data_IF_718708229289
#
_entry.id   IF_718708229289
#
_cell.length_a   1.000
_cell.length_b   1.000
_cell.length_c   1.000
_cell.angle_alpha   90.00
_cell.angle_beta   90.00
_cell.angle_gamma   90.00
#
_symmetry.space_group_name_H-M   'P 1'
#
loop_
_entity.id
_entity.type
_entity.pdbx_description
1 polymer ?
#
# COMPACT_ATOMS: atom_id res chain seq x y z
N UNK A 1 -11.59 1.82 -3.92
CA UNK A 1 -10.83 1.04 -4.89
C UNK A 1 -9.93 1.38 -4.06
N UNK A 2 -9.20 0.12 -3.78
CA UNK A 2 -7.87 -0.45 -3.35
C UNK A 2 -7.28 -0.42 -4.17
N UNK A 3 -5.36 -0.04 -4.02
CA UNK A 3 -5.03 -0.40 -4.65
C UNK A 3 -3.08 0.00 -4.11
N UNK A 4 -2.40 -0.95 -4.39
CA UNK A 4 -1.16 -1.14 -4.22
C UNK A 4 0.00 -1.79 -4.54
N UNK A 5 1.64 -2.17 -4.43
CA UNK A 5 2.36 -2.10 -5.65
C UNK A 5 2.73 -3.63 -6.35
N UNK A 6 1.45 -4.23 -5.29
CA UNK A 6 1.58 -5.99 -5.28
C UNK A 6 2.43 -6.82 -4.78
N UNK A 7 2.77 -6.61 -3.91
CA UNK A 7 4.29 -7.09 -3.13
C UNK A 7 3.70 -8.52 -3.11
N UNK A 8 3.12 -9.39 -2.71
CA UNK A 8 2.80 -10.71 -2.76
C UNK A 8 2.41 -11.23 -3.91
N UNK A 9 1.08 -10.37 -4.50
CA UNK A 9 0.58 -11.20 -5.72
C UNK A 9 1.55 -10.81 -6.79
N UNK A 10 2.50 -9.72 -7.16
CA UNK A 10 3.51 -9.72 -8.37
C UNK A 10 4.62 -11.06 -7.97
N UNK A 11 4.97 -10.96 -6.39
CA UNK A 11 6.21 -12.11 -6.47
C UNK A 11 5.56 -13.87 -6.36
N UNK A 12 3.81 -13.67 -6.33
CA UNK A 12 3.43 -15.43 -6.72
C UNK A 12 3.56 -15.22 -8.06
N UNK A 13 3.94 -14.42 -8.88
CA UNK A 13 3.42 -14.99 -10.51
C UNK A 13 4.86 -14.58 -11.31
N UNK A 14 6.16 -14.50 -10.10
CA UNK A 14 7.59 -14.83 -10.60
C UNK A 14 7.68 -13.24 -11.20
N UNK A 15 7.12 -12.28 -10.19
CA UNK A 15 7.59 -10.59 -10.72
C UNK A 15 7.66 -9.80 -10.15
N UNK A 16 8.11 -8.85 -9.88
CA UNK A 16 8.97 -7.89 -8.81
C UNK A 16 7.49 -7.21 -8.81
N UNK A 17 7.72 -6.29 -7.50
CA UNK A 17 6.54 -5.44 -7.47
C UNK A 17 6.76 -4.11 -8.57
N UNK A 18 5.71 -3.44 -8.36
CA UNK A 18 5.12 -1.94 -9.31
C UNK A 18 6.54 -1.20 -8.78
N UNK A 19 7.37 -0.78 -9.23
CA UNK A 19 8.21 0.49 -8.72
C UNK A 19 7.19 1.76 -8.59
N UNK A 20 7.74 2.55 -7.47
CA UNK A 20 7.19 3.72 -6.77
C UNK A 20 6.75 4.68 -8.00
N UNK A 21 7.66 5.40 -9.20
CA UNK A 21 7.59 6.02 -9.92
C UNK A 21 6.09 5.43 -10.63
N UNK A 22 6.59 4.61 -11.47
CA UNK A 22 5.61 4.41 -12.41
C UNK A 22 3.81 3.46 -11.60
N UNK A 23 4.05 3.45 -10.36
CA UNK A 23 3.06 3.52 -9.51
C UNK A 23 1.94 4.76 -9.29
N UNK A 24 3.00 5.50 -9.01
CA UNK A 24 2.74 7.03 -8.78
C UNK A 24 1.74 7.67 -10.21
N UNK A 25 2.34 7.14 -11.70
CA UNK A 25 1.68 7.46 -12.99
C UNK A 25 0.81 6.61 -13.16
N UNK A 26 0.34 5.22 -12.85
CA UNK A 26 -0.98 4.27 -12.64
C UNK A 26 -1.79 5.31 -11.73
N UNK A 27 -1.50 5.74 -10.71
CA UNK A 27 -2.46 6.42 -9.27
C UNK A 27 -3.03 7.51 -10.33
N UNK A 28 -1.94 8.00 -10.67
CA UNK A 28 -2.77 9.63 -11.63
C UNK A 28 -3.68 9.12 -12.28
N UNK A 29 -3.34 8.48 -13.44
CA UNK A 29 -3.74 7.91 -14.39
C UNK A 29 -5.69 7.41 -14.14
N UNK A 30 -5.51 6.48 -13.26
CA UNK A 30 -6.74 5.80 -12.64
C UNK A 30 -7.35 6.89 -12.50
N UNK A 31 -6.82 7.78 -11.17
CA UNK A 31 -7.68 8.67 -10.52
C UNK A 31 -8.45 10.02 -12.47
N UNK A 32 -7.50 10.28 -12.61
CA UNK A 32 -8.06 11.36 -13.70
C UNK A 32 -9.71 10.25 -14.57
N UNK A 33 -9.48 8.86 -14.67
CA UNK A 33 -10.51 7.92 -15.47
C UNK A 33 -11.58 8.22 -14.86
N UNK A 34 -11.66 7.79 -13.43
CA UNK A 34 -12.31 7.74 -12.12
C UNK A 34 -13.22 8.81 -12.28
N UNK A 35 -12.43 10.56 -12.37
CA UNK A 35 -13.43 11.62 -12.62
C UNK A 35 -13.83 11.90 -13.98
N UNK A 36 -13.83 11.05 -14.97
CA UNK A 36 -14.37 11.17 -16.52
C UNK A 36 -13.82 11.53 -17.30
N UNK A 37 -12.38 11.98 -17.47
CA UNK A 37 -10.98 13.02 -17.58
C UNK A 37 -10.79 11.73 -18.66
N UNK A 38 -10.39 12.51 -19.51
CA UNK A 38 -9.29 12.01 -20.65
C UNK A 38 -8.15 12.26 -20.15
N UNK A 39 -6.98 11.11 -20.55
CA UNK A 39 -5.62 10.92 -19.26
C UNK A 39 -4.68 10.44 -20.71
N UNK A 40 -3.77 11.08 -20.55
CA UNK A 40 -2.38 10.35 -21.16
C UNK A 40 -1.95 9.62 -20.69
N UNK A 41 -1.89 8.42 -21.21
CA UNK A 41 -1.12 6.88 -21.25
C UNK A 41 0.01 7.07 -22.16
N UNK A 42 1.13 6.56 -21.90
CA UNK A 42 2.35 5.97 -22.66
C UNK A 42 3.36 6.99 -22.21
N UNK A 43 4.46 7.33 -22.65
CA UNK A 43 5.53 8.33 -22.27
C UNK A 43 5.88 8.91 -24.16
N UNK A 44 6.60 9.99 -23.88
CA UNK A 44 6.93 10.87 -25.12
C UNK A 44 5.88 10.66 -26.45
N UNK A 45 6.66 10.47 -27.27
CA UNK A 45 5.67 10.66 -28.68
C UNK A 45 4.73 9.43 -28.89
N UNK A 46 4.94 8.45 -28.23
CA UNK A 46 4.05 7.59 -27.86
C UNK A 46 2.76 7.46 -27.11
N UNK A 47 2.60 8.84 -26.82
CA UNK A 47 1.58 9.03 -25.31
C UNK A 47 0.07 9.07 -26.71
N UNK A 48 -0.65 8.19 -25.70
CA UNK A 48 -1.98 7.87 -26.37
C UNK A 48 -3.19 8.69 -25.20
N UNK A 49 -4.25 9.62 -26.10
CA UNK A 49 -4.99 9.86 -24.74
C UNK A 49 -5.96 8.94 -25.36
N UNK A 50 -6.73 8.80 -23.78
CA UNK A 50 -7.14 7.82 -23.46
C UNK A 50 -8.77 8.03 -22.37
N UNK A 51 -9.78 7.93 -22.82
CA UNK A 51 -10.71 8.08 -21.87
C UNK A 51 -11.93 6.90 -21.67
N UNK A 52 -13.18 6.78 -20.61
CA UNK A 52 -13.92 5.73 -20.52
C UNK A 52 -15.06 6.38 -22.14
N UNK A 53 -14.92 5.10 -23.22
CA UNK A 53 -15.97 5.18 -23.79
C UNK A 53 -17.33 4.73 -23.51
N UNK A 54 -18.21 5.23 -24.26
CA UNK A 54 -19.60 5.40 -23.88
C UNK A 54 -20.01 5.41 -22.33
N UNK A 55 -19.41 6.46 -21.70
CA UNK A 55 -19.62 6.96 -20.32
C UNK A 55 -21.53 7.51 -20.40
N UNK A 56 -22.19 7.43 -19.80
CA UNK A 56 -23.53 7.42 -19.75
C UNK A 56 -24.01 6.82 -20.78
N UNK A 57 -23.78 5.73 -21.63
CA UNK A 57 -24.44 4.87 -21.99
C UNK A 57 -25.30 3.57 -20.89
N UNK A 58 -25.29 3.85 -19.77
CA UNK A 58 -25.12 2.54 -18.62
C UNK A 58 -24.58 1.57 -18.81
N UNK A 59 -23.50 1.30 -19.44
CA UNK A 59 -22.57 0.01 -19.36
C UNK A 59 -21.64 0.11 -17.81
N UNK A 60 -21.37 1.31 -17.53
CA UNK A 60 -20.59 1.43 -16.33
C UNK A 60 -21.18 2.80 -15.67
N UNK A 61 -21.19 2.98 -14.56
CA UNK A 61 -21.69 4.39 -13.45
C UNK A 61 -20.33 4.82 -13.17
N UNK A 62 -20.19 6.53 -13.63
CA UNK A 62 -19.00 6.92 -12.73
C UNK A 62 -19.78 8.65 -12.69
N UNK A 63 -20.98 8.24 -12.21
CA UNK A 63 -21.45 9.69 -12.09
C UNK A 63 -20.93 10.21 -10.29
N UNK A 64 -20.50 9.02 -10.06
CA UNK A 64 -20.70 9.13 -8.62
C UNK A 64 -18.59 8.59 -8.42
N UNK A 65 -18.02 9.59 -7.97
CA UNK A 65 -16.47 9.24 -7.85
C UNK A 65 -16.26 7.61 -6.80
N UNK A 66 -15.51 6.85 -7.44
CA UNK A 66 -15.13 5.96 -6.37
C UNK A 66 -13.67 6.85 -5.57
N UNK A 67 -13.57 6.72 -4.40
CA UNK A 67 -12.44 6.76 -3.59
C UNK A 67 -11.04 5.93 -3.65
N UNK A 68 -10.39 6.45 -3.99
CA UNK A 68 -8.76 5.85 -4.57
C UNK A 68 -8.18 5.47 -2.92
N UNK A 69 -8.15 4.10 -2.45
CA UNK A 69 -7.23 3.89 -0.94
C UNK A 69 -5.91 3.38 -1.50
N UNK A 70 -5.13 3.93 -1.00
CA UNK A 70 -3.33 3.28 -1.48
C UNK A 70 -3.03 2.55 -0.31
N UNK A 71 -2.53 1.50 -0.68
CA UNK A 71 -1.90 0.45 0.42
C UNK A 71 -0.32 0.52 0.01
N UNK A 72 0.01 1.13 1.08
CA UNK A 72 1.48 1.22 1.32
C UNK A 72 2.04 0.96 2.88
N UNK A 73 2.90 0.39 2.93
CA UNK A 73 4.13 0.80 4.26
C UNK A 73 5.36 1.49 3.90
N UNK A 74 6.01 1.90 2.98
CA UNK A 74 6.72 2.74 2.62
C UNK A 74 6.69 4.56 2.82
N UNK A 75 7.83 5.13 2.85
CA UNK A 75 7.73 6.50 3.20
C UNK A 75 7.05 7.00 1.35
N UNK A 76 7.34 6.52 0.30
CA UNK A 76 7.36 7.29 -0.75
C UNK A 76 5.42 6.59 -1.41
N UNK A 77 5.50 5.14 -0.95
CA UNK A 77 3.63 4.71 -1.50
C UNK A 77 2.79 5.54 -0.61
N UNK A 78 2.69 6.05 0.93
CA UNK A 78 2.50 6.81 1.79
C UNK A 78 2.14 7.98 1.16
N UNK A 79 3.45 9.03 0.74
CA UNK A 79 3.28 10.36 -0.04
C UNK A 79 2.61 10.43 -1.03
N UNK A 80 2.79 9.12 -2.06
CA UNK A 80 1.65 9.02 -3.00
C UNK A 80 0.01 8.94 -2.46
N UNK A 81 -0.32 8.00 -2.16
CA UNK A 81 -1.48 8.34 -1.39
C UNK A 81 -2.00 9.54 -0.87
N UNK A 82 -1.12 10.22 -0.39
CA UNK A 82 -1.34 11.79 -0.47
C UNK A 82 -1.62 12.83 -1.55
N UNK A 83 -0.52 12.16 -2.30
CA UNK A 83 -0.42 13.25 -3.87
C UNK A 83 -1.70 12.50 -4.49
N UNK A 84 -2.06 11.63 -5.07
CA UNK A 84 -3.10 10.72 -5.55
C UNK A 84 -4.30 10.21 -5.16
N UNK A 85 -4.22 9.67 -3.71
CA UNK A 85 -5.46 8.73 -3.46
C UNK A 85 -5.96 9.40 -2.33
N UNK A 86 -7.54 8.75 -1.74
CA UNK A 86 -8.18 9.50 -0.95
C UNK A 86 -8.19 8.81 0.71
N UNK A 87 -7.36 7.84 0.57
CA UNK A 87 -6.66 7.40 1.84
C UNK A 87 -5.58 6.53 1.73
N UNK A 88 -5.16 5.75 2.80
CA UNK A 88 -4.22 5.33 3.09
C UNK A 88 -4.69 3.75 3.73
N UNK A 89 -4.17 2.34 3.45
CA UNK A 89 -4.18 1.31 4.11
C UNK A 89 -3.02 0.98 4.20
N UNK A 90 -2.88 1.06 5.25
CA UNK A 90 -1.62 0.91 5.73
C UNK A 90 -1.07 -0.67 7.50
N UNK A 91 0.26 -0.87 7.59
CA UNK A 91 0.50 -1.59 8.59
C UNK A 91 0.82 -0.66 9.81
N UNK A 92 0.60 -1.27 11.02
CA UNK A 92 1.42 -0.49 11.94
C UNK A 92 2.96 -1.24 11.87
N UNK A 93 3.92 0.27 11.81
CA UNK A 93 5.13 0.24 11.36
C UNK A 93 5.80 -0.76 12.30
N UNK A 94 6.61 -1.32 12.47
CA UNK A 94 7.73 -1.96 13.60
C UNK A 94 8.79 -0.66 13.32
N UNK A 95 8.59 -0.35 14.48
CA UNK A 95 9.87 0.83 14.83
C UNK A 95 9.61 2.23 14.54
N UNK A 96 8.53 2.46 13.44
CA UNK A 96 7.99 3.52 13.16
C UNK A 96 6.68 3.76 13.69
N UNK A 97 6.11 5.05 13.61
CA UNK A 97 4.77 5.58 14.39
C UNK A 97 3.39 6.11 13.15
N UNK A 98 2.62 5.53 13.05
CA UNK A 98 1.44 6.25 12.67
C UNK A 98 1.41 7.83 12.65
N UNK A 99 2.27 8.31 13.03
CA UNK A 99 2.03 9.55 13.04
C UNK A 99 3.60 10.34 11.72
N UNK A 100 4.45 9.33 11.25
CA UNK A 100 5.10 9.26 10.82
C UNK A 100 4.42 8.95 9.02
N UNK A 101 3.84 7.88 9.02
CA UNK A 101 2.96 7.52 8.44
C UNK A 101 2.17 8.62 7.31
N UNK A 102 1.49 9.36 8.33
CA UNK A 102 0.39 10.92 8.39
C UNK A 102 1.50 11.64 8.02
N UNK A 103 2.57 11.91 8.37
CA UNK A 103 3.32 13.35 7.74
C UNK A 103 3.70 13.03 6.19
N UNK A 104 4.01 11.23 5.91
CA UNK A 104 4.62 11.33 4.47
C UNK A 104 3.19 11.52 3.58
N UNK A 105 2.12 11.00 3.97
CA UNK A 105 0.75 11.25 3.42
C UNK A 105 0.39 12.66 3.26
N UNK A 106 0.66 13.85 4.23
CA UNK A 106 0.95 15.28 4.49
C UNK A 106 1.60 15.44 2.90
N UNK A 107 2.90 15.41 3.17
CA UNK A 107 4.15 15.48 2.15
C UNK A 107 3.58 15.14 0.78
N UNK A 108 2.95 14.13 0.83
CA UNK A 108 2.29 14.10 -0.58
C UNK A 108 1.17 14.84 -1.46
N UNK A 109 0.40 15.37 -0.36
CA UNK A 109 -0.79 16.08 -0.43
C UNK A 109 -0.36 17.83 -0.55
N UNK A 110 0.60 18.49 0.18
CA UNK A 110 1.31 19.07 0.25
C UNK A 110 2.39 19.89 -1.44
N UNK A 111 2.31 18.49 -1.70
CA UNK A 111 3.23 18.85 -3.34
C UNK A 111 1.56 19.30 -4.65
N UNK A 112 1.10 17.81 -4.41
CA UNK A 112 -0.19 18.45 -5.03
C UNK A 112 -0.83 19.13 -4.98
N UNK A 113 -0.95 20.33 -3.29
CA UNK A 113 -1.78 21.33 -3.47
C UNK A 113 -3.04 21.03 -3.00
N UNK A 114 -2.86 19.58 -2.64
CA UNK A 114 -4.58 18.96 -2.08
C UNK A 114 -4.27 18.95 -0.21
N UNK A 115 -6.18 19.21 -0.34
CA UNK A 115 -6.04 19.09 1.37
C UNK A 115 -6.55 17.61 1.57
N UNK A 116 -6.62 17.25 3.01
CA UNK A 116 -6.65 15.95 3.25
C UNK A 116 -8.04 16.14 4.53
N UNK A 117 -9.20 16.42 4.22
CA UNK A 117 -10.20 16.98 5.17
C UNK A 117 -11.35 15.77 5.28
N UNK A 118 -11.19 15.11 4.17
CA UNK A 118 -11.79 13.87 4.13
C UNK A 118 -10.98 12.41 3.75
N UNK A 119 -9.81 12.57 4.05
CA UNK A 119 -8.79 11.50 3.89
C UNK A 119 -8.69 10.36 4.75
N UNK A 120 -8.84 9.54 4.33
CA UNK A 120 -9.49 7.74 5.25
C UNK A 120 -8.11 7.47 5.75
N UNK A 121 -7.73 6.97 6.66
CA UNK A 121 -6.77 6.14 7.03
C UNK A 121 -6.95 4.73 7.91
N UNK A 122 -6.45 3.73 7.33
CA UNK A 122 -6.93 2.53 8.03
C UNK A 122 -5.47 1.53 8.08
N UNK A 123 -5.58 1.13 9.33
CA UNK A 123 -4.52 0.19 10.03
C UNK A 123 -5.00 -1.57 9.66
N UNK A 124 -4.15 -2.17 8.84
CA UNK A 124 -4.15 -3.45 9.46
C UNK A 124 -3.56 -3.83 10.68
N UNK A 125 -4.42 -4.14 12.02
CA UNK A 125 -3.77 -5.09 13.06
C UNK A 125 -4.39 -6.42 13.02
N UNK A 126 -3.42 -7.23 13.50
CA UNK A 126 -4.42 -8.48 14.46
C UNK A 126 -3.82 -8.58 15.49
N UNK A 127 -4.63 -8.71 16.17
CA UNK A 127 -5.09 -8.69 17.61
C UNK A 127 -5.71 -10.14 17.65
N UNK A 128 -4.81 -11.14 19.44
CA UNK A 128 -5.21 -12.06 19.74
C UNK A 128 -4.89 -11.60 20.99
N UNK A 129 -6.30 -12.51 21.92
CA UNK A 129 -6.89 -12.45 22.97
C UNK A 129 -6.08 -13.90 23.92
N UNK A 130 -4.84 -13.75 24.89
CA UNK A 130 -4.98 -15.37 24.96
C UNK A 130 -5.54 -15.39 25.89
N UNK A 131 -5.75 -16.99 26.60
CA UNK A 131 -6.54 -17.00 27.68
C UNK A 131 -5.55 -17.08 28.91
N UNK A 132 -6.52 -16.47 30.10
CA UNK A 132 -6.22 -17.05 31.64
C UNK A 132 -5.09 -18.04 31.42
N UNK A 133 -3.50 -17.69 31.88
CA UNK A 133 -2.19 -17.81 32.09
C UNK A 133 -1.99 -19.05 30.65
N UNK A 134 -2.54 -18.51 29.52
CA UNK A 134 -1.80 -19.23 28.05
C UNK A 134 -0.48 -18.29 27.84
N UNK A 135 0.61 -18.90 27.23
CA UNK A 135 1.16 -18.58 26.58
C UNK A 135 1.86 -18.35 25.40
N UNK A 136 2.82 -17.48 25.11
CA UNK A 136 2.42 -16.52 24.08
C UNK A 136 3.18 -17.83 23.02
N UNK A 137 4.04 -18.89 23.19
CA UNK A 137 4.40 -20.63 22.46
C UNK A 137 3.36 -21.24 22.94
N UNK A 138 2.02 -21.23 23.45
CA UNK A 138 0.86 -22.00 23.18
C UNK A 138 0.87 -22.77 21.67
N UNK A 139 0.32 -23.96 21.68
CA UNK A 139 -0.04 -24.47 20.50
C UNK A 139 -1.04 -23.49 19.08
N UNK A 140 -2.21 -23.03 19.97
CA UNK A 140 -2.82 -22.75 19.99
C UNK A 140 -2.68 -21.37 19.61
N UNK A 141 -1.86 -20.30 19.99
CA UNK A 141 -0.96 -19.02 19.36
C UNK A 141 -0.27 -19.39 18.38
N UNK A 142 0.48 -19.91 17.76
CA UNK A 142 1.65 -20.74 17.27
C UNK A 142 0.58 -21.25 15.97
N UNK A 143 -0.18 -21.91 16.46
CA UNK A 143 -1.44 -22.45 14.56
C UNK A 143 -2.21 -20.55 14.76
N UNK A 144 -2.47 -19.71 15.25
CA UNK A 144 -3.58 -19.03 14.91
C UNK A 144 -2.92 -17.92 14.09
N UNK A 145 -1.86 -17.75 14.85
CA UNK A 145 -0.91 -15.91 14.75
C UNK A 145 0.58 -16.86 13.72
N UNK A 146 1.02 -18.01 13.71
CA UNK A 146 2.07 -18.15 12.84
C UNK A 146 1.76 -17.89 11.31
N UNK A 147 1.04 -17.82 10.78
CA UNK A 147 0.67 -17.42 8.86
C UNK A 147 0.85 -15.66 9.14
N UNK A 148 0.41 -15.04 9.82
CA UNK A 148 0.69 -13.56 10.19
C UNK A 148 2.15 -13.56 10.27
N UNK A 149 2.89 -13.76 11.05
CA UNK A 149 4.25 -13.57 11.66
C UNK A 149 5.00 -14.33 10.25
N UNK A 150 5.09 -15.03 9.92
CA UNK A 150 5.53 -15.96 8.75
C UNK A 150 5.55 -14.96 7.73
N UNK A 151 4.24 -14.15 7.20
CA UNK A 151 4.77 -13.22 6.15
C UNK A 151 5.00 -11.72 6.64
N UNK A 152 4.73 -11.47 7.81
CA UNK A 152 5.71 -10.11 8.02
C UNK A 152 7.44 -10.80 8.33
N UNK A 153 7.84 -12.25 8.63
CA UNK A 153 9.46 -12.32 8.22
C UNK A 153 9.79 -12.05 6.63
N UNK A 154 9.19 -12.86 5.74
CA UNK A 154 9.37 -12.61 4.50
C UNK A 154 9.54 -11.18 4.06
N UNK A 155 8.42 -10.04 4.60
CA UNK A 155 8.78 -8.84 4.25
C UNK A 155 10.00 -8.61 4.98
N UNK A 156 10.40 -8.60 5.81
CA UNK A 156 11.62 -8.54 7.05
C UNK A 156 12.95 -8.88 5.60
N UNK A 157 12.90 -10.35 5.03
CA UNK A 157 13.99 -10.86 4.68
C UNK A 157 14.22 -9.49 3.32
N UNK A 158 12.88 -9.76 2.96
CA UNK A 158 13.32 -8.72 1.32
C UNK A 158 14.01 -7.04 1.55
N UNK A 159 13.28 -6.45 2.93
CA UNK A 159 13.56 -5.42 3.39
C UNK A 159 15.01 -5.41 3.62
N UNK A 160 15.93 -6.14 4.60
CA UNK A 160 17.19 -6.92 4.06
C UNK A 160 18.43 -6.60 2.97
N UNK A 161 17.68 -7.44 2.38
CA UNK A 161 18.09 -8.39 0.97
C UNK A 161 18.28 -6.49 -0.31
N UNK A 162 17.08 -6.25 0.20
CA UNK A 162 16.46 -5.33 -1.26
C UNK A 162 16.46 -3.93 -1.20
N UNK A 163 16.66 -2.95 0.67
CA UNK A 163 17.01 -2.37 1.06
C UNK A 163 17.80 -2.05 1.68
N UNK A 164 18.46 -3.02 2.64
CA UNK A 164 19.73 -3.02 3.09
C UNK A 164 19.73 -2.94 4.70
N UNK A 165 17.93 -2.57 5.27
CA UNK A 165 17.72 -2.53 6.29
C UNK A 165 18.85 -2.94 7.25
N UNK A 166 18.87 -3.21 8.82
CA UNK A 166 19.52 -3.93 9.86
C UNK A 166 18.49 -4.92 10.42
N UNK A 167 19.21 -6.26 10.39
CA UNK A 167 18.72 -6.99 11.12
C UNK A 167 18.16 -6.67 11.90
N UNK A 168 16.84 -6.87 12.66
CA UNK A 168 16.32 -6.38 14.02
C UNK A 168 16.84 -7.62 15.28
N UNK A 169 17.60 -7.04 15.68
CA UNK A 169 18.66 -7.90 17.29
C UNK A 169 17.22 -8.93 17.47
N UNK A 170 16.49 -9.09 17.65
CA UNK A 170 15.55 -10.18 18.03
C UNK A 170 15.34 -11.05 17.05
N UNK A 171 15.74 -11.15 16.14
CA UNK A 171 15.87 -12.40 15.05
C UNK A 171 17.28 -12.68 14.35
N UNK A 172 18.58 -11.87 14.97
CA UNK A 172 19.86 -11.88 14.87
C UNK A 172 20.20 -13.87 15.21
N UNK A 173 19.60 -14.28 16.56
CA UNK A 173 19.57 -15.40 16.62
C UNK A 173 19.18 -16.56 15.95
N UNK A 174 18.63 -16.41 15.22
CA UNK A 174 17.88 -17.39 14.06
C UNK A 174 17.93 -16.69 12.81
N UNK A 175 18.71 -15.78 12.01
CA UNK A 175 19.10 -15.32 11.56
C UNK A 175 19.43 -16.03 9.80
N UNK A 176 20.43 -17.11 10.26
CA UNK A 176 20.92 -17.52 9.40
C UNK A 176 20.55 -19.18 9.06
N UNK A 177 19.90 -19.48 10.00
CA UNK A 177 18.76 -20.82 9.65
C UNK A 177 17.97 -20.74 9.11
#
# INVERSE_FOLDING_TARGET
FGIGTGNTAMRTLGRPPMRVKPFGQYLRLVRGLLHGEEVSYGDGDQATAIRFQWAGKGHYDISEYIPIHVGGFGSRAQALAGEFGDGLITGIPRGGSVTQALANVKHGADRAGRTLDDFYTSALVNLMMLEPGEKLDSERVIKECGPSIMANVHYLVDAVRDVGIEVPGYILPIWDD
#
